data_IF_070744297915
#
_entry.id   IF_070744297915
#
_cell.length_a   1.000
_cell.length_b   1.000
_cell.length_c   1.000
_cell.angle_alpha   90.00
_cell.angle_beta   90.00
_cell.angle_gamma   90.00
#
_symmetry.space_group_name_H-M   'P 1'
#
loop_
_entity.id
_entity.type
_entity.pdbx_description
1 polymer ?
#
# COMPACT_ATOMS: atom_id res chain seq x y z
N UNK A 1 15.23 -15.98 0.07
CA UNK A 1 15.74 -14.52 0.05
C UNK A 1 14.54 -13.77 -0.21
N UNK A 2 14.22 -13.24 0.79
CA UNK A 2 13.13 -12.70 0.76
C UNK A 2 12.65 -11.70 2.28
N UNK A 3 13.65 -10.99 3.43
CA UNK A 3 13.38 -10.39 4.25
C UNK A 3 13.77 -8.83 3.95
N UNK A 4 13.84 -8.23 2.76
CA UNK A 4 13.88 -6.92 2.18
C UNK A 4 13.01 -5.73 1.25
N UNK A 5 11.82 -6.14 1.94
CA UNK A 5 10.80 -5.44 1.17
C UNK A 5 9.70 -4.54 2.45
N UNK A 6 9.75 -5.16 3.65
CA UNK A 6 9.11 -4.54 4.59
C UNK A 6 9.90 -3.32 5.01
N UNK A 7 11.44 -3.73 4.70
CA UNK A 7 12.50 -2.58 5.08
C UNK A 7 12.41 -1.57 3.93
N UNK A 8 11.84 -1.69 2.77
CA UNK A 8 12.26 -0.77 1.77
C UNK A 8 11.75 0.24 1.72
N UNK A 9 9.80 0.09 2.50
CA UNK A 9 8.95 1.16 2.38
C UNK A 9 9.92 2.08 3.87
N UNK A 10 10.04 1.80 4.92
CA UNK A 10 10.49 2.43 6.19
C UNK A 10 11.66 3.35 5.69
N UNK A 11 12.54 2.73 5.20
CA UNK A 11 14.02 3.07 4.51
C UNK A 11 13.24 4.38 3.52
N UNK A 12 12.47 4.36 2.67
CA UNK A 12 12.20 5.14 1.52
C UNK A 12 11.58 6.45 2.62
N UNK A 13 10.73 6.02 3.24
CA UNK A 13 9.58 7.37 4.33
C UNK A 13 11.38 7.87 5.11
N UNK A 14 12.05 7.29 5.86
CA UNK A 14 13.10 7.77 6.67
C UNK A 14 14.31 8.57 6.21
N UNK A 15 14.61 7.97 4.65
CA UNK A 15 15.57 8.89 3.53
C UNK A 15 14.91 10.38 3.62
N UNK A 16 13.56 10.20 3.48
CA UNK A 16 12.92 11.53 2.59
C UNK A 16 12.48 12.80 3.91
N UNK A 17 11.82 12.24 5.04
CA UNK A 17 11.22 12.98 5.81
C UNK A 17 11.78 13.10 7.09
N UNK A 18 12.94 11.57 7.76
CA UNK A 18 13.56 11.86 9.12
C UNK A 18 12.44 11.05 9.70
N UNK A 19 11.26 10.79 9.28
CA UNK A 19 10.36 10.43 10.37
C UNK A 19 10.09 8.72 9.84
N UNK A 20 9.65 8.41 10.75
CA UNK A 20 9.11 6.71 10.94
C UNK A 20 7.76 6.14 10.90
N UNK A 21 6.99 6.05 10.25
CA UNK A 21 5.21 5.82 9.77
C UNK A 21 5.05 4.74 10.25
N UNK A 22 6.18 3.58 10.11
CA UNK A 22 5.19 2.45 11.05
C UNK A 22 6.30 1.96 12.22
N UNK A 23 5.57 2.47 13.65
CA UNK A 23 6.54 2.53 14.64
C UNK A 23 6.01 1.08 15.74
N UNK A 24 4.54 0.96 15.75
CA UNK A 24 4.06 0.21 16.38
C UNK A 24 3.53 -1.14 15.54
N UNK A 25 3.44 -2.79 15.92
CA UNK A 25 3.13 -3.70 15.38
C UNK A 25 1.99 -3.62 15.37
N UNK A 26 1.12 -3.50 14.32
CA UNK A 26 -0.20 -3.81 13.72
C UNK A 26 -0.46 -2.24 13.21
N UNK A 27 0.08 -1.35 13.59
CA UNK A 27 -0.39 0.17 12.93
C UNK A 27 -1.25 -0.10 11.63
N UNK A 28 -2.23 1.15 11.27
CA UNK A 28 -3.21 0.84 9.81
C UNK A 28 -2.07 1.67 9.10
N UNK A 29 -1.47 1.82 8.45
CA UNK A 29 -1.03 2.49 7.10
C UNK A 29 -2.04 3.18 6.09
N UNK A 30 -1.89 4.70 6.29
CA UNK A 30 -2.81 5.35 5.55
C UNK A 30 -2.28 6.08 4.74
N UNK A 31 -2.45 6.06 3.11
CA UNK A 31 -2.21 7.10 1.96
C UNK A 31 -3.53 7.40 1.52
N UNK A 32 -3.54 8.59 0.67
CA UNK A 32 -4.04 8.83 -0.67
C UNK A 32 -3.68 8.00 -1.68
N UNK A 33 -4.99 7.05 -2.59
CA UNK A 33 -4.55 6.23 -3.83
C UNK A 33 -4.76 7.34 -5.36
N UNK A 34 -4.17 7.26 -6.01
CA UNK A 34 -4.14 8.15 -7.35
C UNK A 34 -4.52 7.05 -8.56
N UNK A 35 -5.91 6.68 -8.45
CA UNK A 35 -5.68 6.06 -10.06
C UNK A 35 -5.35 6.90 -11.46
N UNK A 36 -4.64 6.10 -12.16
CA UNK A 36 -4.43 6.67 -13.60
C UNK A 36 -5.10 5.29 -14.22
N UNK A 37 -5.41 5.85 -15.76
CA UNK A 37 -5.78 4.69 -16.44
C UNK A 37 -4.18 3.33 -16.25
N UNK A 38 -3.34 3.12 -16.78
CA UNK A 38 -2.39 2.60 -16.94
C UNK A 38 -2.31 1.50 -15.67
N UNK A 39 -2.57 2.15 -14.20
CA UNK A 39 -2.37 1.25 -13.04
C UNK A 39 -3.76 1.18 -12.80
N UNK A 40 -5.00 1.34 -13.45
CA UNK A 40 -6.36 0.54 -12.99
C UNK A 40 -6.62 -0.41 -13.73
N UNK A 41 -5.83 -0.55 -15.19
CA UNK A 41 -5.72 -1.79 -15.55
C UNK A 41 -4.93 -2.96 -15.79
N UNK A 42 -3.78 -2.56 -14.51
CA UNK A 42 -2.88 -2.96 -14.07
C UNK A 42 -3.15 -4.50 -13.02
N UNK A 43 -2.71 -5.54 -13.31
CA UNK A 43 -3.24 -7.02 -12.66
C UNK A 43 -2.70 -6.77 -11.44
N UNK A 44 -3.22 -7.28 -10.51
CA UNK A 44 -2.55 -7.51 -9.07
C UNK A 44 -1.26 -8.36 -9.13
N UNK A 45 -1.18 -9.21 -9.95
CA UNK A 45 0.69 -10.12 -9.98
C UNK A 45 0.90 -9.07 -10.22
N UNK A 46 1.04 -7.96 -10.31
CA UNK A 46 2.38 -7.06 -10.82
C UNK A 46 2.61 -6.37 -9.31
N UNK A 47 2.02 -6.20 -8.53
CA UNK A 47 2.27 -5.94 -7.25
C UNK A 47 3.02 -6.88 -6.38
N UNK A 48 3.88 -8.35 -6.96
CA UNK A 48 4.58 -8.64 -6.60
C UNK A 48 4.17 -9.36 -5.08
N UNK A 49 3.01 -9.65 -4.93
CA UNK A 49 2.27 -10.34 -3.37
C UNK A 49 3.12 -11.56 -3.10
N UNK A 50 3.05 -11.80 -1.90
CA UNK A 50 2.82 -13.42 -1.60
C UNK A 50 1.89 -13.97 -1.68
N UNK A 51 2.25 -15.19 -1.92
CA UNK A 51 1.06 -16.29 -2.20
C UNK A 51 -0.19 -16.19 -1.27
N UNK A 52 -0.43 -16.09 -0.18
CA UNK A 52 -1.30 -15.72 0.88
C UNK A 52 -1.99 -14.25 0.39
N UNK A 53 -0.97 -13.01 0.23
CA UNK A 53 -1.88 -11.93 -0.09
C UNK A 53 -2.49 -11.58 -1.38
N UNK A 54 -1.38 -12.32 -2.50
CA UNK A 54 -2.15 -12.60 -3.86
C UNK A 54 -3.91 -13.55 -3.97
N UNK A 55 -3.44 -14.87 -3.14
CA UNK A 55 -4.32 -15.42 -3.40
C UNK A 55 -6.04 -15.08 -2.16
N UNK A 56 -5.72 -13.91 -1.73
CA UNK A 56 -6.62 -13.42 -0.39
C UNK A 56 -7.57 -12.84 -1.47
N UNK A 57 -6.56 -11.72 -2.59
CA UNK A 57 -7.25 -10.85 -2.85
C UNK A 57 -8.26 -11.26 -4.39
N UNK A 58 -7.47 -12.88 -5.02
CA UNK A 58 -7.68 -13.13 -6.29
C UNK A 58 -9.28 -14.29 -5.81
N UNK A 59 -9.52 -14.40 -4.40
CA UNK A 59 -10.67 -15.14 -3.82
C UNK A 59 -11.71 -14.42 -3.50
N UNK A 60 -11.68 -13.06 -3.54
CA UNK A 60 -12.49 -11.86 -3.06
C UNK A 60 -12.66 -11.31 -4.77
N UNK A 61 -12.21 -11.66 -5.67
CA UNK A 61 -12.92 -11.12 -7.04
C UNK A 61 -11.83 -10.18 -7.49
N UNK A 62 -10.58 -9.59 -6.80
CA UNK A 62 -9.90 -8.88 -7.40
C UNK A 62 -9.05 -9.61 -8.76
N UNK A 63 -8.68 -8.57 -9.90
CA UNK A 63 -8.19 -9.13 -10.74
C UNK A 63 -7.20 -7.98 -11.38
N UNK A 64 -7.61 -6.52 -10.83
CA UNK A 64 -6.62 -5.58 -11.40
C UNK A 64 -6.43 -4.72 -10.20
N UNK A 65 -5.54 -4.04 -10.24
CA UNK A 65 -5.10 -2.86 -9.10
C UNK A 65 -6.54 -1.78 -9.38
N UNK A 66 -6.85 -1.25 -9.87
CA UNK A 66 -8.29 -0.35 -10.44
C UNK A 66 -8.90 -1.03 -9.21
N UNK A 67 -9.80 -2.44 -9.66
CA UNK A 67 -10.64 -2.81 -9.04
C UNK A 67 -10.25 -3.14 -7.22
N UNK A 68 -9.00 -3.28 -6.87
CA UNK A 68 -9.02 -2.98 -5.42
C UNK A 68 -9.15 -1.65 -4.71
N UNK A 69 -7.64 -0.75 -5.69
CA UNK A 69 -7.95 0.41 -5.17
C UNK A 69 -9.58 1.60 -4.98
N UNK A 70 -10.29 1.13 -6.18
CA UNK A 70 -11.77 1.76 -6.15
C UNK A 70 -12.86 0.92 -4.46
N UNK A 71 -11.95 0.05 -4.91
CA UNK A 71 -13.07 -0.86 -3.51
C UNK A 71 -12.55 -0.29 -2.03
N UNK A 72 -10.71 -0.46 -1.71
CA UNK A 72 -10.51 0.64 -0.50
C UNK A 72 -11.54 1.65 -0.95
N UNK A 73 -11.17 2.52 -1.79
CA UNK A 73 -11.74 4.09 -1.40
C UNK A 73 -13.21 4.38 -1.21
N UNK A 74 -14.00 3.37 -1.81
CA UNK A 74 -15.15 3.05 -0.95
C UNK A 74 -15.54 2.85 0.26
N UNK A 75 -14.42 2.74 1.11
CA UNK A 75 -14.36 2.07 2.56
C UNK A 75 -13.93 0.58 2.76
N UNK A 76 -14.04 -0.23 1.80
CA UNK A 76 -13.85 -1.73 2.18
C UNK A 76 -12.85 -2.03 3.17
N UNK A 77 -12.37 -2.29 4.21
CA UNK A 77 -11.37 -2.43 5.19
C UNK A 77 -10.63 -4.00 4.41
N UNK A 78 -9.46 -4.01 4.07
CA UNK A 78 -8.61 -5.17 3.51
C UNK A 78 -8.79 -6.16 4.24
N UNK A 79 -9.00 -5.96 5.96
CA UNK A 79 -9.54 -6.81 7.14
C UNK A 79 -10.49 -7.34 6.99
N UNK A 80 -11.32 -7.34 5.99
CA UNK A 80 -12.73 -7.82 5.90
C UNK A 80 -12.37 -8.65 4.79
N UNK A 81 -11.40 -8.44 3.74
CA UNK A 81 -11.40 -9.95 2.62
C UNK A 81 -11.19 -11.10 3.42
N UNK A 82 -11.81 -12.08 3.01
CA UNK A 82 -11.94 -13.49 3.27
C UNK A 82 -10.41 -14.05 3.14
N UNK A 83 -9.80 -14.87 4.55
CA UNK A 83 -8.56 -15.59 4.57
C UNK A 83 -7.33 -14.33 4.68
N UNK A 84 -7.70 -12.60 4.66
CA UNK A 84 -6.80 -11.98 4.48
C UNK A 84 -6.44 -11.49 6.25
N UNK A 85 -5.23 -12.21 6.30
CA UNK A 85 -5.04 -12.05 7.66
C UNK A 85 -3.76 -10.92 8.34
N UNK A 86 -3.51 -10.36 9.19
CA UNK A 86 -3.13 -8.75 9.67
C UNK A 86 -1.84 -8.51 8.58
N UNK A 87 -0.87 -9.88 8.50
CA UNK A 87 0.59 -9.66 7.76
C UNK A 87 0.08 -9.35 5.81
N UNK A 88 -1.09 -10.28 5.93
CA UNK A 88 -1.59 -9.62 4.39
C UNK A 88 -2.05 -8.61 4.08
N UNK A 89 -3.03 -8.39 4.81
CA UNK A 89 -3.16 -6.56 4.92
C UNK A 89 -2.35 -5.81 4.59
N UNK A 90 -1.35 -5.79 5.79
CA UNK A 90 -0.03 -5.28 5.96
C UNK A 90 0.60 -5.42 4.08
N UNK A 91 1.07 -6.42 3.58
CA UNK A 91 1.81 -6.59 2.48
C UNK A 91 1.29 -6.10 1.44
N UNK A 92 -0.28 -5.89 1.61
CA UNK A 92 -1.17 -5.34 0.33
C UNK A 92 -1.46 -4.21 0.75
N UNK A 93 -1.04 -3.11 1.22
CA UNK A 93 -1.32 -2.13 1.51
C UNK A 93 -0.16 -1.36 0.94
N UNK A 94 1.04 -2.19 1.83
CA UNK A 94 2.69 -2.13 1.69
C UNK A 94 3.02 -1.86 0.12
N UNK A 95 2.92 -3.02 -0.92
CA UNK A 95 2.86 -3.10 -2.10
C UNK A 95 1.85 -2.07 -2.99
N UNK A 96 0.62 -1.87 -2.44
CA UNK A 96 0.19 -1.03 -3.66
C UNK A 96 0.51 0.40 -3.68
N UNK A 97 0.95 1.05 -1.99
CA UNK A 97 1.57 2.49 -1.85
C UNK A 97 3.21 2.15 -2.66
N UNK A 98 3.77 0.97 -2.63
CA UNK A 98 5.40 1.35 -3.39
C UNK A 98 5.06 1.09 -4.84
N UNK A 99 3.73 0.67 -5.56
CA UNK A 99 3.72 0.48 -6.75
C UNK A 99 3.57 1.75 -7.18
N UNK A 100 2.28 2.71 -6.34
CA UNK A 100 2.26 4.06 -6.53
C UNK A 100 3.36 5.32 -6.37
N UNK A 101 3.87 5.08 -5.78
CA UNK A 101 5.50 5.74 -5.54
C UNK A 101 5.84 5.91 -6.61
N UNK A 102 6.23 4.44 -6.99
CA UNK A 102 7.20 4.29 -8.45
C UNK A 102 6.74 4.85 -9.23
N UNK A 103 5.37 4.79 -9.36
CA UNK A 103 4.61 5.09 -10.79
C UNK A 103 4.47 6.74 -10.62
N UNK A 104 4.58 7.56 -9.74
CA UNK A 104 4.85 8.65 -9.94
C UNK A 104 5.71 9.31 -10.32
N UNK A 105 5.79 10.50 -11.18
CA UNK A 105 6.79 11.57 -11.79
C UNK A 105 7.61 11.83 -10.42
N UNK A 106 8.83 11.73 -10.37
CA UNK A 106 10.37 12.03 -9.64
C UNK A 106 10.04 13.29 -8.73
N UNK A 107 9.37 14.90 -9.24
CA UNK A 107 9.12 15.66 -8.86
C UNK A 107 7.60 15.69 -7.58
N UNK A 108 7.16 14.81 -8.16
CA UNK A 108 5.56 14.85 -7.35
C UNK A 108 5.97 13.70 -6.31
N UNK A 109 7.02 13.09 -5.49
CA UNK A 109 7.26 11.98 -4.94
C UNK A 109 7.55 12.53 -3.93
N UNK A 110 8.14 13.49 -3.27
CA UNK A 110 8.35 14.57 -2.34
C UNK A 110 7.32 14.68 -1.83
N UNK A 111 6.31 15.72 -2.34
CA UNK A 111 5.06 16.28 -1.97
C UNK A 111 4.38 15.28 -1.59
N UNK A 112 4.08 14.14 -2.14
CA UNK A 112 3.51 12.88 -1.84
C UNK A 112 3.71 12.16 -0.45
N UNK A 113 4.94 11.89 -0.26
CA UNK A 113 5.56 11.02 1.11
C UNK A 113 5.26 12.02 2.31
N UNK A 114 4.98 13.60 2.04
CA UNK A 114 4.61 14.61 3.18
C UNK A 114 3.78 14.75 3.56
N UNK A 115 2.47 14.40 2.39
CA UNK A 115 1.17 14.09 2.39
C UNK A 115 0.85 13.02 3.36
N UNK A 116 1.50 12.16 2.87
CA UNK A 116 1.29 10.51 3.91
C UNK A 116 1.69 10.30 5.10
N UNK A 117 2.81 11.31 5.44
CA UNK A 117 3.15 11.49 6.05
C UNK A 117 2.36 12.04 7.80
N UNK A 118 1.97 13.67 7.49
CA UNK A 118 1.01 14.15 7.85
C UNK A 118 -0.34 13.39 7.91
N UNK A 119 -0.79 12.73 6.90
CA UNK A 119 -1.98 11.81 7.14
C UNK A 119 -2.16 10.97 8.34
N UNK A 120 -0.99 10.45 8.39
CA UNK A 120 -0.85 9.38 9.65
C UNK A 120 -0.69 10.06 10.90
N UNK A 121 0.32 11.44 11.11
CA UNK A 121 0.52 11.79 12.28
C UNK A 121 -0.78 12.26 12.85
N UNK A 122 -1.90 12.92 12.12
CA UNK A 122 -3.06 13.39 12.82
C UNK A 122 -3.57 11.85 13.09
N UNK A 123 -3.78 11.12 12.28
CA UNK A 123 -4.38 9.55 12.91
C UNK A 123 -3.49 9.16 14.40
N UNK A 124 -2.44 10.01 14.23
CA UNK A 124 -2.19 8.92 15.38
C UNK A 124 -2.52 9.41 16.91
N UNK A 125 -3.30 10.34 17.08
CA UNK A 125 -4.73 11.16 18.09
C UNK A 125 -5.57 10.68 18.23
#
# INVERSE_FOLDING_TARGET
MSENQSQALSQIIEQITGDHVYEKKGSRFFFKIYLNSQMSETPIESLELGVRAYNSLKRAGYSTIGELAESIASGTEISKIRNCGTKSCREIMEKLFLYQYSALPKEKRAKYILEVVQMNAERKN
#
